data_IF_326424803562
#
_entry.id   IF_326424803562
#
_cell.length_a   1.000
_cell.length_b   1.000
_cell.length_c   1.000
_cell.angle_alpha   90.00
_cell.angle_beta   90.00
_cell.angle_gamma   90.00
#
_symmetry.space_group_name_H-M   'P 1'
#
loop_
_entity.id
_entity.type
_entity.pdbx_description
1 polymer ?
#
# COMPACT_ATOMS: atom_id res chain seq x y z
N UNK A 1 11.40 8.85 -13.53
CA UNK A 1 10.91 9.69 -12.50
C UNK A 1 11.68 8.78 -11.26
N UNK A 2 11.76 10.06 -10.00
CA UNK A 2 12.18 10.00 -9.08
C UNK A 2 10.88 8.93 -8.29
N UNK A 3 11.09 7.94 -7.32
CA UNK A 3 10.12 7.12 -6.94
C UNK A 3 10.29 6.75 -5.32
N UNK A 4 9.42 6.94 -4.76
CA UNK A 4 9.79 6.52 -3.32
C UNK A 4 8.59 5.46 -2.87
N UNK A 5 9.25 4.40 -2.47
CA UNK A 5 8.40 3.06 -1.82
C UNK A 5 7.87 3.67 0.08
N UNK A 6 6.75 3.33 -0.10
CA UNK A 6 5.92 4.29 1.14
C UNK A 6 5.34 2.45 2.22
N UNK A 7 6.05 2.53 3.15
CA UNK A 7 5.46 0.90 3.78
C UNK A 7 5.07 1.12 5.10
N UNK A 8 3.90 0.89 5.87
CA UNK A 8 3.00 1.23 6.97
C UNK A 8 3.93 0.37 7.49
N UNK A 9 4.30 -0.05 8.70
CA UNK A 9 4.99 -1.05 9.84
C UNK A 9 4.07 -0.88 10.92
N UNK A 10 3.51 -1.92 11.50
CA UNK A 10 3.56 -2.92 13.20
C UNK A 10 3.73 -3.40 13.52
N UNK A 11 4.77 -3.65 13.91
CA UNK A 11 5.47 -5.09 14.62
C UNK A 11 5.62 -6.08 13.47
N UNK A 12 5.46 -7.09 13.59
CA UNK A 12 5.52 -8.09 12.78
C UNK A 12 6.91 -8.07 11.52
N UNK A 13 8.14 -7.52 12.11
CA UNK A 13 9.34 -6.74 11.12
C UNK A 13 9.78 -8.03 10.26
N UNK A 14 9.53 -9.45 11.05
CA UNK A 14 9.78 -10.31 9.93
C UNK A 14 9.48 -10.04 8.45
N UNK A 15 8.09 -9.77 8.45
CA UNK A 15 7.58 -9.73 7.04
C UNK A 15 8.07 -8.30 6.42
N UNK A 16 8.22 -7.50 7.40
CA UNK A 16 8.75 -6.11 6.52
C UNK A 16 10.29 -6.70 6.14
N UNK A 17 11.30 -7.18 6.46
CA UNK A 17 12.53 -7.92 6.51
C UNK A 17 12.37 -8.54 4.42
N UNK A 18 11.29 -9.46 4.70
CA UNK A 18 11.21 -9.95 3.96
C UNK A 18 10.64 -8.79 2.40
N UNK A 19 9.97 -8.17 2.47
CA UNK A 19 9.57 -6.86 1.61
C UNK A 19 11.26 -6.40 1.22
N UNK A 20 11.44 -6.14 2.03
CA UNK A 20 12.72 -5.00 2.29
C UNK A 20 14.08 -5.50 0.85
N UNK A 21 13.80 -7.26 1.44
CA UNK A 21 15.21 -8.05 0.28
C UNK A 21 14.11 -7.96 -0.68
N UNK A 22 12.87 -7.95 -1.36
CA UNK A 22 12.39 -8.03 -2.52
C UNK A 22 13.16 -6.35 -3.17
N UNK A 23 12.78 -5.37 -2.43
CA UNK A 23 13.54 -3.91 -2.83
C UNK A 23 14.74 -3.96 -3.26
N UNK A 24 15.87 -4.53 -2.12
CA UNK A 24 17.35 -4.80 -2.76
C UNK A 24 17.70 -5.50 -3.92
N UNK A 25 16.55 -6.01 -4.53
CA UNK A 25 16.72 -7.25 -5.45
C UNK A 25 15.73 -6.69 -7.21
N UNK A 26 15.20 -5.43 -6.66
CA UNK A 26 14.30 -5.21 -7.78
C UNK A 26 15.46 -4.30 -9.08
N UNK A 27 15.02 -4.72 -10.23
CA UNK A 27 15.56 -4.24 -11.64
C UNK A 27 15.68 -3.22 -11.53
N UNK A 28 14.94 -2.27 -11.90
CA UNK A 28 14.34 -1.14 -11.43
C UNK A 28 14.39 -0.86 -10.15
N UNK A 29 15.92 0.21 -9.41
CA UNK A 29 15.98 0.32 -8.09
C UNK A 29 15.06 1.66 -7.39
N UNK A 30 14.38 1.45 -6.47
CA UNK A 30 13.58 2.61 -6.10
C UNK A 30 14.86 3.69 -5.80
N UNK A 31 14.48 5.02 -5.51
CA UNK A 31 15.19 5.98 -4.91
C UNK A 31 15.21 6.73 -3.49
N UNK A 32 13.54 6.17 -2.88
CA UNK A 32 13.94 6.13 -1.36
C UNK A 32 12.98 4.86 -0.99
N UNK A 33 12.94 4.61 0.32
CA UNK A 33 12.30 4.10 1.29
C UNK A 33 11.56 4.56 2.63
N UNK A 34 10.78 4.32 2.73
CA UNK A 34 9.90 5.60 3.82
C UNK A 34 9.26 4.29 4.34
N UNK A 35 9.68 4.02 5.61
CA UNK A 35 9.51 2.95 6.48
C UNK A 35 8.39 4.31 7.32
N UNK A 36 6.87 4.01 7.78
CA UNK A 36 6.29 4.74 8.15
C UNK A 36 5.77 3.70 9.23
N UNK A 37 6.02 4.04 10.43
CA UNK A 37 5.61 3.23 11.79
C UNK A 37 4.57 3.79 12.47
N UNK A 38 3.72 3.15 13.11
CA UNK A 38 2.72 3.50 13.75
C UNK A 38 2.67 3.04 15.19
N UNK A 39 4.29 3.29 15.74
CA UNK A 39 4.40 2.84 17.13
C UNK A 39 5.02 1.44 17.51
N UNK A 40 5.89 0.34 16.31
CA UNK A 40 6.08 -0.52 16.47
C UNK A 40 6.81 -0.93 18.47
N UNK A 41 6.59 -2.01 18.95
CA UNK A 41 7.24 -2.40 20.20
C UNK A 41 8.52 -3.00 19.43
N UNK A 42 8.72 -2.95 18.51
CA UNK A 42 9.83 -4.08 17.84
C UNK A 42 10.78 -2.79 17.17
N UNK A 43 12.12 -3.16 17.24
CA UNK A 43 13.09 -2.10 16.67
C UNK A 43 13.59 -2.39 15.46
N UNK A 44 13.08 -1.91 14.07
CA UNK A 44 13.33 -1.46 13.18
C UNK A 44 14.96 -1.97 12.81
N UNK A 45 15.86 -1.92 13.33
CA UNK A 45 17.31 -1.81 12.99
C UNK A 45 17.46 -3.47 13.84
N UNK A 46 16.69 -4.08 14.32
CA UNK A 46 16.98 -5.54 14.80
C UNK A 46 16.89 -6.33 14.02
N UNK A 47 15.78 -5.86 12.74
CA UNK A 47 15.24 -6.74 11.28
C UNK A 47 15.87 -6.69 10.26
N UNK A 48 16.31 -5.05 9.94
CA UNK A 48 17.01 -4.97 8.89
C UNK A 48 18.57 -4.27 8.80
N UNK A 49 19.09 -4.15 10.16
CA UNK A 49 20.03 -3.81 10.38
C UNK A 49 20.60 -4.27 9.32
N UNK A 50 21.83 -5.14 9.35
CA UNK A 50 22.39 -5.90 8.74
C UNK A 50 22.29 -5.99 6.42
N UNK A 51 21.02 -5.82 6.56
CA UNK A 51 20.41 -5.25 5.13
C UNK A 51 20.74 -3.75 4.76
N UNK A 52 20.74 -2.60 5.87
CA UNK A 52 20.97 -1.12 5.36
C UNK A 52 22.30 -0.62 4.16
N UNK A 53 23.05 -1.59 4.86
CA UNK A 53 24.95 -1.45 4.01
C UNK A 53 24.21 -1.65 2.41
N UNK A 54 22.95 -2.79 2.36
CA UNK A 54 23.09 -3.38 0.49
C UNK A 54 22.09 -2.17 0.18
N UNK A 55 21.41 -1.04 0.69
CA UNK A 55 21.13 -0.58 -0.38
C UNK A 55 21.54 0.65 -0.96
N UNK A 56 21.20 0.89 -2.16
CA UNK A 56 21.38 1.87 -3.14
C UNK A 56 20.63 3.00 -3.03
N UNK A 57 19.47 2.91 -1.97
CA UNK A 57 18.30 3.95 -2.17
C UNK A 57 18.36 4.59 -0.70
N UNK A 58 17.97 5.69 -0.49
CA UNK A 58 18.25 6.24 0.82
C UNK A 58 16.90 5.47 1.74
N UNK A 59 17.07 5.68 3.26
CA UNK A 59 16.08 4.53 3.85
C UNK A 59 15.87 5.65 5.21
N UNK A 60 14.68 6.48 5.51
CA UNK A 60 13.59 7.23 6.42
C UNK A 60 13.22 6.60 6.99
N UNK A 61 13.17 6.16 8.48
CA UNK A 61 12.50 5.98 9.15
C UNK A 61 11.41 6.88 10.18
N UNK A 62 10.17 7.04 9.78
CA UNK A 62 9.66 7.86 10.32
C UNK A 62 8.80 7.20 11.65
N UNK A 63 8.49 7.62 12.64
CA UNK A 63 7.94 7.21 13.84
C UNK A 63 7.13 7.78 14.40
N UNK A 64 5.59 7.66 14.38
CA UNK A 64 5.01 7.89 15.75
C UNK A 64 4.59 7.33 16.58
N UNK A 65 3.95 7.73 17.78
CA UNK A 65 3.80 6.73 19.29
C UNK A 65 2.61 6.33 19.21
N UNK A 66 2.61 4.76 19.75
CA UNK A 66 1.32 4.21 19.52
C UNK A 66 0.36 4.40 20.30
N UNK A 67 -0.91 4.85 19.52
CA UNK A 67 -2.09 5.19 19.73
C UNK A 67 -3.40 5.12 19.24
N UNK A 68 -3.02 3.50 19.13
CA UNK A 68 -3.86 2.40 18.35
C UNK A 68 -3.86 2.87 17.13
N UNK A 69 -4.69 2.16 16.07
CA UNK A 69 -4.55 1.60 14.88
C UNK A 69 -4.60 2.94 13.84
N UNK A 70 -3.42 3.87 13.78
CA UNK A 70 -3.63 5.16 12.65
C UNK A 70 -2.71 5.02 11.60
N UNK A 71 -3.52 4.02 10.48
CA UNK A 71 -2.46 3.94 9.39
C UNK A 71 -2.59 4.96 8.83
N UNK A 72 -3.72 5.43 9.07
CA UNK A 72 -4.02 7.05 7.72
C UNK A 72 -3.09 8.18 8.33
N UNK A 73 -2.70 8.19 9.18
CA UNK A 73 -1.96 9.18 9.75
C UNK A 73 -0.57 8.65 9.10
N UNK A 74 0.15 7.67 9.85
CA UNK A 74 1.32 6.47 9.35
C UNK A 74 1.97 7.12 8.07
N UNK A 75 0.96 6.89 6.53
CA UNK A 75 0.79 6.77 5.53
C UNK A 75 1.07 7.86 4.72
N UNK A 76 0.15 9.37 5.56
CA UNK A 76 0.37 11.12 5.41
C UNK A 76 2.23 11.57 5.73
N UNK A 77 2.35 10.86 6.72
CA UNK A 77 3.61 11.12 7.98
C UNK A 77 4.54 10.68 6.17
N UNK A 78 4.29 9.45 5.92
CA UNK A 78 5.61 9.01 5.02
C UNK A 78 5.38 9.80 3.51
N UNK A 79 4.22 9.99 3.19
CA UNK A 79 3.88 10.98 1.67
C UNK A 79 4.68 12.26 1.67
N UNK A 80 4.55 12.87 3.39
CA UNK A 80 5.34 14.34 3.52
C UNK A 80 6.66 14.73 3.32
N UNK A 81 7.12 13.12 4.12
CA UNK A 81 8.81 13.41 4.36
C UNK A 81 9.21 12.69 3.12
N UNK A 82 8.32 12.22 1.95
CA UNK A 82 8.87 11.56 0.84
C UNK A 82 9.63 12.75 -0.71
N UNK A 83 10.31 12.90 -0.85
CA UNK A 83 10.88 12.99 -2.16
C UNK A 83 10.34 12.82 -4.04
N UNK A 84 9.72 11.12 -3.95
CA UNK A 84 9.18 10.66 -5.34
C UNK A 84 8.29 11.97 -5.32
N UNK A 85 8.59 11.62 -6.69
CA UNK A 85 7.53 12.14 -7.63
C UNK A 85 6.23 11.16 -7.94
N UNK A 86 6.43 9.56 -7.95
CA UNK A 86 5.72 8.35 -8.04
C UNK A 86 5.74 7.71 -6.63
N UNK A 87 4.77 7.61 -6.12
CA UNK A 87 4.16 6.80 -4.37
C UNK A 87 3.98 5.67 -5.07
N UNK A 88 4.61 4.38 -4.37
CA UNK A 88 4.11 3.12 -4.60
C UNK A 88 4.00 2.76 -3.11
N UNK A 89 2.63 2.57 -2.93
CA UNK A 89 2.61 1.90 -1.13
C UNK A 89 2.69 0.05 -1.16
N UNK A 90 3.24 -0.43 -0.62
CA UNK A 90 2.90 -1.47 -0.09
C UNK A 90 2.96 -2.03 1.42
N UNK A 91 1.84 -2.87 1.45
CA UNK A 91 1.60 -3.38 3.28
C UNK A 91 2.87 -4.33 3.42
N UNK A 92 3.43 -4.27 5.04
CA UNK A 92 4.89 -4.62 4.96
C UNK A 92 4.83 -6.07 5.31
N UNK A 93 3.33 -7.14 4.84
CA UNK A 93 3.54 -8.22 4.75
C UNK A 93 3.72 -8.47 3.16
N UNK A 94 3.66 -7.86 1.69
CA UNK A 94 4.01 -8.24 0.74
C UNK A 94 5.25 -8.46 0.02
N UNK A 95 5.44 -9.28 -0.24
CA UNK A 95 6.67 -10.07 -0.98
C UNK A 95 6.10 -9.94 -2.76
N UNK A 96 7.29 -9.26 -3.47
CA UNK A 96 6.80 -9.40 -5.02
C UNK A 96 8.43 -9.59 -5.72
N UNK A 97 8.39 -10.02 -7.04
CA UNK A 97 9.78 -10.21 -8.15
C UNK A 97 10.31 -8.71 -8.33
N UNK A 98 11.19 -9.18 -8.98
CA UNK A 98 12.51 -8.23 -9.40
C UNK A 98 11.79 -7.08 -10.08
N UNK A 99 10.65 -7.42 -10.79
CA UNK A 99 10.02 -6.28 -12.32
C UNK A 99 8.82 -5.74 -11.50
N UNK A 100 8.90 -5.88 -10.25
CA UNK A 100 7.52 -4.94 -9.76
C UNK A 100 7.39 -3.24 -9.75
N UNK A 101 8.65 -2.59 -9.28
CA UNK A 101 9.18 -1.23 -9.37
C UNK A 101 9.12 -0.72 -10.85
N UNK A 102 9.72 -1.73 -12.23
CA UNK A 102 9.81 -1.29 -13.61
C UNK A 102 8.13 -1.34 -13.93
N UNK A 103 7.79 -2.58 -13.25
CA UNK A 103 6.44 -2.22 -13.85
C UNK A 103 5.05 -1.41 -13.47
N UNK A 104 5.45 -1.08 -12.23
CA UNK A 104 4.45 -0.05 -11.81
C UNK A 104 4.97 1.33 -12.37
N UNK A 105 6.25 1.68 -12.30
CA UNK A 105 6.96 3.03 -13.46
C UNK A 105 6.46 3.23 -14.86
N UNK A 106 6.55 1.74 -15.35
CA UNK A 106 5.96 2.12 -17.18
C UNK A 106 4.25 1.69 -16.89
N UNK A 107 3.64 1.77 -16.12
CA UNK A 107 2.39 1.52 -16.33
C UNK A 107 0.95 3.09 -15.48
N UNK A 108 2.26 3.78 -14.81
CA UNK A 108 1.69 4.69 -14.36
C UNK A 108 1.18 5.76 -15.23
N UNK A 109 0.30 6.50 -15.26
CA UNK A 109 0.07 7.85 -15.99
C UNK A 109 -0.78 8.97 -15.30
N UNK A 110 -0.66 10.16 -15.65
CA UNK A 110 -1.39 11.28 -15.25
C UNK A 110 -2.44 10.91 -15.36
N UNK A 111 -3.40 11.30 -14.36
CA UNK A 111 -5.15 11.08 -13.64
C UNK A 111 -5.40 9.14 -12.95
N UNK A 112 -4.41 9.22 -12.92
CA UNK A 112 -4.44 7.40 -12.87
C UNK A 112 -3.93 7.01 -11.33
N UNK A 113 -4.73 6.49 -10.63
CA UNK A 113 -3.81 5.01 -9.73
C UNK A 113 -3.64 4.17 -10.19
N UNK A 114 -2.84 3.03 -10.18
CA UNK A 114 -2.54 2.06 -10.59
C UNK A 114 -2.79 0.68 -8.78
N UNK A 115 -3.55 0.02 -9.25
CA UNK A 115 -4.00 -1.54 -8.09
C UNK A 115 -3.51 -2.44 -8.65
N UNK A 116 -2.87 -2.99 -7.30
CA UNK A 116 -2.10 -4.70 -8.04
C UNK A 116 -3.17 -5.50 -6.77
N UNK A 117 -3.83 -6.64 -7.42
CA UNK A 117 -4.10 -7.46 -6.44
C UNK A 117 -3.35 -9.10 -5.77
N UNK A 118 -2.78 -8.33 -4.57
CA UNK A 118 -1.80 -10.07 -4.33
C UNK A 118 -2.36 -11.21 -4.03
N UNK A 119 -1.36 -12.16 -4.04
CA UNK A 119 -2.00 -13.36 -4.10
C UNK A 119 -1.92 -13.86 -2.31
N UNK A 120 -3.08 -13.95 -1.92
CA UNK A 120 -2.74 -14.78 -0.28
C UNK A 120 -2.48 -16.13 -0.21
N UNK A 121 -1.47 -15.70 0.43
CA UNK A 121 -0.94 -17.42 1.37
C UNK A 121 -1.23 -17.56 2.11
N UNK A 122 -1.42 -19.23 2.65
CA UNK A 122 -1.30 -19.83 3.91
C UNK A 122 -0.01 -19.50 4.77
N UNK A 123 -0.03 -19.96 6.14
CA UNK A 123 0.78 -19.91 7.18
C UNK A 123 1.72 -20.82 6.69
N UNK A 124 1.67 -22.00 6.12
CA UNK A 124 2.64 -22.84 5.90
C UNK A 124 3.56 -22.57 4.56
N UNK A 125 3.19 -22.17 3.79
CA UNK A 125 3.45 -21.31 2.60
C UNK A 125 4.57 -20.16 3.01
N UNK A 126 3.99 -19.25 3.89
CA UNK A 126 4.51 -17.91 4.42
C UNK A 126 5.95 -18.67 4.79
N UNK A 127 5.82 -19.64 6.08
CA UNK A 127 7.13 -20.28 6.48
C UNK A 127 7.68 -20.82 5.61
N UNK A 128 7.69 -21.36 4.56
CA UNK A 128 8.59 -21.94 3.31
C UNK A 128 9.11 -20.58 2.65
N UNK A 129 8.45 -19.57 2.18
CA UNK A 129 8.99 -18.25 1.76
C UNK A 129 9.96 -17.76 2.71
N UNK A 130 9.86 -17.39 3.76
CA UNK A 130 10.39 -16.68 4.98
C UNK A 130 12.15 -17.08 5.12
N UNK A 131 11.98 -18.67 5.05
CA UNK A 131 13.39 -19.76 4.65
C UNK A 131 13.92 -19.19 3.56
N UNK A 132 13.02 -19.03 2.13
CA UNK A 132 13.69 -19.14 1.22
C UNK A 132 14.85 -17.44 0.44
N UNK A 133 13.97 -16.54 1.14
CA UNK A 133 13.62 -15.41 0.65
C UNK A 133 15.29 -14.67 0.83
N UNK A 134 15.99 -15.15 1.65
CA UNK A 134 17.44 -14.65 1.08
C UNK A 134 17.96 -14.97 0.49
N UNK A 135 17.62 -16.38 -0.30
CA UNK A 135 18.71 -16.54 -1.18
C UNK A 135 17.48 -16.57 -2.78
N UNK A 136 16.72 -16.33 -2.52
CA UNK A 136 15.83 -15.77 -4.51
C UNK A 136 14.94 -15.52 -3.95
N UNK A 137 14.05 -14.06 -5.29
CA UNK A 137 12.57 -13.52 -4.66
C UNK A 137 12.05 -13.92 -6.11
N UNK A 138 12.74 -14.98 -7.08
CA UNK A 138 12.49 -15.62 -8.38
C UNK A 138 10.73 -15.89 -8.00
N UNK A 139 9.63 -15.79 -8.30
CA UNK A 139 8.68 -16.53 -8.30
C UNK A 139 8.52 -18.49 -8.80
N UNK A 140 9.29 -18.43 -9.60
CA UNK A 140 8.72 -20.44 -9.70
C UNK A 140 9.81 -20.65 -8.74
N UNK A 141 10.91 -20.12 -7.90
CA UNK A 141 11.53 -20.61 -6.93
C UNK A 141 10.67 -20.68 -5.50
N UNK A 142 10.40 -19.51 -5.29
CA UNK A 142 9.26 -19.31 -4.19
C UNK A 142 8.06 -19.97 -3.89
N UNK A 143 7.52 -20.01 -4.44
CA UNK A 143 6.11 -20.63 -5.01
C UNK A 143 5.85 -21.63 -6.08
N UNK A 144 6.72 -22.69 -6.26
CA UNK A 144 6.43 -23.66 -7.16
C UNK A 144 5.32 -24.82 -6.48
N UNK A 145 4.42 -25.14 -6.84
CA UNK A 145 3.26 -24.55 -7.46
C UNK A 145 2.70 -23.58 -6.47
N UNK A 146 1.95 -22.56 -7.14
CA UNK A 146 0.89 -21.83 -6.24
C UNK A 146 0.01 -22.54 -6.78
N UNK A 147 -1.11 -22.82 -5.93
CA UNK A 147 -2.58 -23.90 -5.83
C UNK A 147 -3.25 -22.70 -6.85
N UNK A 148 -3.81 -23.54 -7.77
CA UNK A 148 -4.70 -22.76 -8.77
C UNK A 148 -5.81 -22.00 -7.90
N UNK A 149 -6.35 -22.43 -7.29
CA UNK A 149 -7.08 -21.76 -5.90
C UNK A 149 -6.87 -20.39 -5.68
N UNK A 150 -5.31 -19.83 -5.40
CA UNK A 150 -5.69 -18.43 -4.76
C UNK A 150 -5.25 -17.73 -6.50
N UNK A 151 -4.94 -18.49 -7.66
CA UNK A 151 -5.16 -17.20 -8.79
C UNK A 151 -6.85 -17.24 -9.62
N UNK A 152 -7.59 -18.23 -9.00
CA UNK A 152 -9.20 -17.96 -9.00
C UNK A 152 -9.71 -16.88 -8.33
N UNK A 153 -9.14 -16.83 -7.37
CA UNK A 153 -9.84 -15.62 -6.04
C UNK A 153 -9.24 -14.39 -6.40
N UNK A 154 -7.99 -14.21 -7.16
CA UNK A 154 -7.74 -13.46 -7.70
C UNK A 154 -8.35 -12.56 -9.06
N UNK A 155 -8.05 -13.64 -10.18
CA UNK A 155 -8.95 -13.84 -11.61
C UNK A 155 -10.38 -12.89 -11.21
N UNK A 156 -11.27 -14.04 -10.07
CA UNK A 156 -12.51 -13.48 -9.90
C UNK A 156 -12.65 -12.07 -9.36
N UNK A 157 -11.75 -11.18 -8.63
CA UNK A 157 -11.70 -10.02 -8.20
C UNK A 157 -11.29 -8.96 -9.26
N UNK A 158 -10.63 -9.63 -10.32
CA UNK A 158 -9.83 -8.59 -11.50
C UNK A 158 -10.85 -8.48 -12.89
N UNK A 159 -12.10 -9.57 -12.81
CA UNK A 159 -13.40 -9.90 -13.70
C UNK A 159 -14.34 -8.54 -12.69
N UNK A 160 -14.42 -8.59 -11.47
CA UNK A 160 -15.21 -7.70 -10.51
C UNK A 160 -14.83 -5.95 -10.96
N UNK A 161 -13.69 -5.82 -10.67
CA UNK A 161 -12.92 -4.36 -11.15
C UNK A 161 -13.46 -4.22 -12.74
N UNK A 162 -13.29 -4.81 -13.57
CA UNK A 162 -13.63 -4.92 -15.32
C UNK A 162 -15.54 -4.32 -15.31
N UNK A 163 -16.05 -5.36 -14.69
CA UNK A 163 -17.49 -5.23 -14.80
C UNK A 163 -17.71 -4.17 -13.65
N UNK A 164 -17.18 -3.15 -12.75
CA UNK A 164 -17.18 -1.77 -12.33
C UNK A 164 -16.78 -0.94 -13.11
N UNK A 165 -15.53 -0.58 -13.90
CA UNK A 165 -15.09 -0.23 -15.33
C UNK A 165 -16.24 0.20 -16.26
N UNK A 166 -16.74 -0.80 -16.94
CA UNK A 166 -17.69 -1.08 -17.71
C UNK A 166 -18.73 -0.16 -17.47
N UNK A 167 -19.53 -0.40 -16.30
CA UNK A 167 -20.73 -0.29 -15.70
C UNK A 167 -20.22 1.37 -15.05
N UNK A 168 -19.11 2.01 -15.36
CA UNK A 168 -18.71 3.46 -14.80
C UNK A 168 -18.94 3.79 -15.88
N UNK A 169 -17.99 3.53 -17.13
CA UNK A 169 -18.02 4.10 -18.28
C UNK A 169 -19.62 3.88 -18.90
N UNK A 170 -20.48 3.21 -18.70
CA UNK A 170 -22.10 3.74 -19.33
C UNK A 170 -22.57 4.16 -18.36
N UNK A 171 -22.13 5.05 -17.19
CA UNK A 171 -22.73 5.83 -15.77
C UNK A 171 -23.53 5.10 -15.23
N UNK A 172 -23.35 3.84 -15.23
CA UNK A 172 -24.44 2.99 -14.43
C UNK A 172 -24.26 2.43 -13.07
N UNK A 173 -22.62 3.32 -12.81
CA UNK A 173 -22.01 3.27 -11.23
C UNK A 173 -21.36 4.44 -11.30
N UNK A 174 -21.42 4.91 -9.95
CA UNK A 174 -20.69 6.45 -9.49
C UNK A 174 -19.64 6.18 -9.45
N UNK A 175 -18.62 5.00 -9.54
CA UNK A 175 -16.86 5.76 -9.27
C UNK A 175 -17.01 3.82 -10.63
N UNK A 176 -15.68 4.02 -10.73
CA UNK A 176 -14.72 2.93 -11.32
C UNK A 176 -13.96 1.96 -10.53
N UNK A 177 -13.03 1.46 -10.72
CA UNK A 177 -12.16 0.08 -9.36
C UNK A 177 -12.00 0.87 -8.09
N UNK A 178 -12.66 -0.22 -7.14
CA UNK A 178 -12.35 0.49 -5.48
C UNK A 178 -10.61 0.47 -5.46
N UNK A 179 -10.07 1.30 -4.44
CA UNK A 179 -9.16 1.46 -4.34
C UNK A 179 -8.87 0.55 -3.10
N UNK A 180 -7.85 -0.19 -2.86
CA UNK A 180 -7.65 -1.31 -2.15
C UNK A 180 -6.24 -1.36 -1.14
N UNK A 181 -5.90 -0.91 0.07
CA UNK A 181 -4.28 -0.41 0.32
C UNK A 181 -3.70 -1.15 0.21
N UNK A 182 -3.46 -2.00 0.26
CA UNK A 182 -2.44 -3.45 0.05
C UNK A 182 -1.21 -3.17 -0.76
N UNK A 183 -1.55 -2.66 -1.92
CA UNK A 183 -0.71 -2.42 -3.02
C UNK A 183 -1.29 -1.82 -4.36
N UNK A 184 -0.58 -0.33 -4.20
CA UNK A 184 -1.30 0.51 -5.24
C UNK A 184 -0.01 1.82 -5.26
N UNK A 185 -0.07 2.70 -6.50
CA UNK A 185 0.86 3.51 -7.17
C UNK A 185 0.06 4.63 -7.33
N UNK A 186 0.67 5.75 -6.92
CA UNK A 186 -0.29 7.28 -7.30
C UNK A 186 0.78 8.40 -7.62
N UNK A 187 0.79 9.25 -8.76
CA UNK A 187 1.71 10.31 -8.27
C UNK A 187 1.32 11.49 -7.02
N UNK A 188 2.40 11.78 -6.73
CA UNK A 188 2.28 12.47 -5.42
C UNK A 188 1.69 13.03 -5.54
N UNK A 189 1.88 14.46 -6.63
CA UNK A 189 0.88 15.62 -6.90
C UNK A 189 -0.83 14.81 -6.23
N UNK A 190 -0.96 14.01 -7.39
CA UNK A 190 -2.43 13.83 -7.38
C UNK A 190 -2.83 12.94 -5.87
N UNK A 191 -1.92 12.14 -4.87
CA UNK A 191 -2.20 12.18 -3.86
C UNK A 191 -2.16 13.77 -3.03
N UNK A 192 -1.67 14.54 -3.05
CA UNK A 192 -1.47 15.92 -2.64
C UNK A 192 -2.87 16.70 -2.62
N UNK A 193 -3.41 16.50 -4.33
CA UNK A 193 -4.71 17.22 -4.31
C UNK A 193 -5.83 16.59 -3.88
N UNK A 194 -5.86 15.59 -3.48
CA UNK A 194 -6.83 15.09 -2.20
C UNK A 194 -6.94 15.18 -0.68
N UNK A 195 -5.38 15.93 -0.27
CA UNK A 195 -5.12 16.07 1.00
C UNK A 195 -4.40 14.94 1.47
N UNK A 196 -4.29 13.59 0.72
CA UNK A 196 -3.96 12.32 1.29
C UNK A 196 -4.82 11.67 1.61
N UNK A 197 -4.48 10.38 2.91
CA UNK A 197 -5.50 9.56 3.78
C UNK A 197 -6.34 10.70 4.70
N UNK A 198 -7.70 10.60 4.62
CA UNK A 198 -8.76 11.15 5.98
C UNK A 198 -8.41 10.80 7.36
N UNK A 199 -7.28 11.65 8.26
CA UNK A 199 -7.12 10.69 9.51
C UNK A 199 -8.27 10.91 10.23
N UNK A 200 -9.76 10.99 10.37
CA UNK A 200 -10.36 11.10 10.96
C UNK A 200 -10.90 9.17 11.21
N UNK A 201 -9.80 8.39 10.18
CA UNK A 201 -10.40 7.07 10.02
C UNK A 201 -9.72 6.37 10.97
N UNK A 202 -10.38 6.30 12.02
CA UNK A 202 -9.28 5.67 13.61
C UNK A 202 -9.94 4.32 13.37
N UNK A 203 -8.95 3.26 13.73
CA UNK A 203 -8.89 1.51 13.47
C UNK A 203 -9.26 1.49 11.76
N UNK A 204 -9.31 -0.06 11.95
CA UNK A 204 -9.71 -0.97 10.49
C UNK A 204 -10.60 -0.71 10.01
N UNK A 205 -10.80 0.27 8.47
CA UNK A 205 -12.25 -0.47 7.79
C UNK A 205 -12.19 1.06 6.98
N UNK A 206 -12.52 1.51 5.67
CA UNK A 206 -13.40 1.70 4.70
C UNK A 206 -12.27 3.59 4.58
N UNK A 207 -11.04 3.24 5.14
CA UNK A 207 -10.13 4.66 4.50
C UNK A 207 -9.50 4.25 3.35
N UNK A 208 -9.52 2.99 2.36
CA UNK A 208 -9.23 3.29 1.47
C UNK A 208 -9.96 3.39 0.81
N UNK A 209 -11.39 3.30 0.72
CA UNK A 209 -12.56 3.47 0.09
C UNK A 209 -12.69 5.17 0.16
N UNK A 210 -12.63 5.46 0.90
CA UNK A 210 -12.78 6.89 0.59
C UNK A 210 -11.73 7.76 0.21
N UNK A 211 -10.36 7.29 0.52
CA UNK A 211 -9.39 7.84 -0.64
C UNK A 211 -9.53 7.66 -1.72
N UNK A 212 -9.86 6.42 -2.24
CA UNK A 212 -9.82 5.74 -3.58
C UNK A 212 -11.66 7.01 -4.52
N UNK A 213 -12.38 6.89 -3.36
CA UNK A 213 -13.86 7.85 -4.10
C UNK A 213 -13.14 9.17 -4.00
N UNK A 214 -12.76 10.08 -3.12
CA UNK A 214 -11.85 11.11 -3.23
C UNK A 214 -11.32 11.13 -4.51
N UNK A 215 -9.80 10.36 -4.58
CA UNK A 215 -9.03 10.55 -5.63
C UNK A 215 -9.94 10.27 -7.25
N UNK A 216 -11.22 9.15 -7.50
CA UNK A 216 -12.25 9.30 -8.54
C UNK A 216 -12.83 10.94 -8.55
N UNK A 217 -13.21 11.05 -7.37
CA UNK A 217 -13.94 12.77 -7.47
C UNK A 217 -13.05 13.56 -8.24
N UNK A 218 -11.62 13.79 -8.03
CA UNK A 218 -11.16 14.35 -7.98
C UNK A 218 -10.59 14.60 -9.79
N UNK A 219 -10.94 13.68 -10.39
CA UNK A 219 -10.59 12.98 -12.02
C UNK A 219 -9.35 11.85 -12.06
N UNK A 220 -8.98 11.00 -10.87
CA UNK A 220 -8.15 10.29 -11.13
C UNK A 220 -8.74 8.88 -10.96
N UNK A 221 -8.45 8.17 -11.85
CA UNK A 221 -8.89 6.90 -11.92
C UNK A 221 -8.07 5.88 -11.99
N UNK A 222 -8.82 4.46 -11.35
CA UNK A 222 -8.20 3.32 -10.86
C UNK A 222 -7.75 2.41 -12.45
N UNK A 223 -6.56 2.39 -12.63
CA UNK A 223 -6.25 0.92 -13.20
C UNK A 223 -5.98 -0.28 -12.81
N UNK A 224 -6.55 -1.32 -12.76
CA UNK A 224 -6.17 -2.57 -12.53
C UNK A 224 -4.73 -3.06 -12.93
N UNK A 225 -4.06 -3.14 -12.57
CA UNK A 225 -2.46 -4.14 -13.23
C UNK A 225 -2.84 -5.78 -13.24
N UNK A 226 -2.84 -6.34 -14.37
CA UNK A 226 -3.10 -8.20 -14.48
C UNK A 226 -1.85 -8.58 -14.19
N UNK A 227 -1.21 -8.42 -12.94
CA UNK A 227 -0.17 -9.44 -12.82
C UNK A 227 -0.24 -9.98 -11.93
N UNK A 228 -0.81 -11.15 -11.16
CA UNK A 228 -1.59 -11.70 -9.98
C UNK A 228 -0.34 -12.60 -9.14
N UNK A 229 0.68 -12.46 -10.06
CA UNK A 229 1.97 -13.35 -9.90
C UNK A 229 2.77 -12.70 -9.56
N UNK A 230 2.43 -11.53 -9.56
CA UNK A 230 3.86 -10.14 -8.97
C UNK A 230 4.01 -10.10 -7.60
N UNK A 231 2.88 -10.25 -6.85
CA UNK A 231 2.79 -9.95 -5.73
C UNK A 231 2.19 -11.21 -4.69
N UNK A 232 2.69 -11.33 -3.48
CA UNK A 232 2.09 -12.30 -2.55
C UNK A 232 1.95 -11.71 -1.27
N UNK A 233 0.94 -11.72 -1.04
CA UNK A 233 0.33 -11.42 0.83
C UNK A 233 0.26 -12.51 1.62
N UNK A 234 1.42 -12.44 2.70
CA UNK A 234 2.34 -13.44 3.39
C UNK A 234 1.32 -13.40 4.70
N UNK A 235 0.89 -14.84 4.83
CA UNK A 235 -0.21 -14.84 5.85
C UNK A 235 0.11 -14.64 7.32
N UNK A 236 -1.04 -13.90 8.26
CA UNK A 236 -0.83 -13.27 9.24
C UNK A 236 -2.02 -13.38 9.71
N UNK A 237 -2.02 -13.18 11.85
CA UNK A 237 -3.24 -13.16 12.17
C UNK A 237 -4.02 -12.32 11.55
N UNK A 238 -5.76 -12.36 11.46
CA UNK A 238 -6.53 -11.50 11.29
C UNK A 238 -6.38 -10.81 12.65
N UNK A 239 -6.76 -9.13 12.76
CA UNK A 239 -7.23 -8.65 13.96
C UNK A 239 -8.45 -8.90 14.39
N UNK A 240 -8.88 -9.52 15.57
CA UNK A 240 -10.32 -9.61 15.28
C UNK A 240 -11.35 -8.70 15.75
N UNK A 241 -10.80 -7.36 16.22
CA UNK A 241 -11.71 -6.02 16.09
C UNK A 241 -12.15 -5.71 14.13
N UNK A 242 -11.21 -6.31 13.28
CA UNK A 242 -11.44 -6.47 12.13
C UNK A 242 -13.14 -7.04 11.23
N UNK A 243 -13.94 -7.31 12.47
CA UNK A 243 -15.09 -8.14 12.10
C UNK A 243 -16.39 -6.71 12.09
N UNK A 244 -15.84 -5.48 12.97
CA UNK A 244 -17.06 -4.23 12.48
C UNK A 244 -15.92 -3.26 12.36
N UNK A 245 -16.09 -2.60 10.89
CA UNK A 245 -15.41 -1.27 10.91
C UNK A 245 -16.38 -0.19 11.92
N UNK A 246 -15.16 0.37 12.69
CA UNK A 246 -15.95 1.64 13.64
C UNK A 246 -15.95 3.04 12.69
N UNK A 247 -15.97 2.77 11.61
CA UNK A 247 -15.79 3.98 10.84
C UNK A 247 -17.28 3.92 9.79
N UNK A 248 -17.90 3.17 9.82
CA UNK A 248 -19.09 2.89 8.97
C UNK A 248 -19.98 4.13 8.85
N UNK A 249 -20.23 4.36 9.83
CA UNK A 249 -20.75 5.64 9.91
C UNK A 249 -20.46 6.75 9.19
N UNK A 250 -19.32 6.82 9.64
CA UNK A 250 -18.65 7.93 9.09
C UNK A 250 -18.18 8.26 7.38
N UNK A 251 -18.18 6.92 7.37
CA UNK A 251 -17.76 6.62 6.10
C UNK A 251 -18.79 6.44 4.93
N UNK A 252 -20.10 6.14 5.59
CA UNK A 252 -21.19 6.67 4.44
C UNK A 252 -21.61 8.38 4.36
N UNK A 253 -21.65 8.52 5.75
CA UNK A 253 -21.70 10.21 5.48
C UNK A 253 -20.65 10.78 4.39
N UNK A 254 -19.25 10.25 4.57
CA UNK A 254 -18.37 11.13 3.75
C UNK A 254 -18.57 11.32 2.02
N UNK A 255 -19.11 9.60 2.24
CA UNK A 255 -19.51 8.75 0.64
C UNK A 255 -20.41 9.90 0.17
N UNK A 256 -21.27 10.23 0.46
CA UNK A 256 -22.54 10.90 0.64
C UNK A 256 -22.03 12.66 -0.05
N UNK A 257 -20.87 13.30 1.15
CA UNK A 257 -20.29 14.47 0.20
C UNK A 257 -19.26 14.37 -0.54
N UNK A 258 -19.02 13.17 -0.65
CA UNK A 258 -17.78 13.09 -1.62
C UNK A 258 -18.71 12.97 -3.04
N UNK A 259 -19.82 12.65 -3.31
CA UNK A 259 -20.23 12.18 -4.58
C UNK A 259 -21.34 13.57 -5.13
N UNK A 260 -22.10 14.18 -3.77
CA UNK A 260 -23.19 15.33 -3.88
C UNK A 260 -22.09 16.51 -3.94
N UNK A 261 -21.34 16.51 -3.56
CA UNK A 261 -20.76 18.05 -3.39
C UNK A 261 -19.52 18.23 -3.85
N UNK A 262 -18.97 16.76 -4.61
CA UNK A 262 -17.50 16.99 -5.46
C UNK A 262 -16.52 17.53 -4.00
N UNK A 263 -16.66 17.34 -2.56
CA UNK A 263 -15.54 17.27 -1.47
C UNK A 263 -14.66 16.25 -1.47
N UNK A 264 -13.77 16.27 -2.50
CA UNK A 264 -12.70 15.11 -2.37
C UNK A 264 -11.54 15.46 -1.77
N UNK A 265 -11.07 17.19 -1.04
CA UNK A 265 -10.36 17.49 -0.28
C UNK A 265 -10.85 17.40 1.01
N UNK A 266 -9.68 16.14 1.59
CA UNK A 266 -10.39 15.56 3.23
C UNK A 266 -9.16 16.96 4.19
N UNK A 267 -9.99 17.60 5.30
CA UNK A 267 -9.70 18.59 6.21
C UNK A 267 -8.63 17.96 7.11
N UNK A 268 -8.52 16.66 7.58
CA UNK A 268 -7.63 15.94 8.28
C UNK A 268 -6.83 15.19 7.68
N UNK A 269 -5.54 16.16 6.80
CA UNK A 269 -5.04 14.98 5.77
C UNK A 269 -3.21 15.43 5.74
N UNK A 270 -2.67 15.55 4.99
CA UNK A 270 -1.19 15.71 5.24
C UNK A 270 -0.94 17.15 5.33
N UNK A 271 -1.82 18.13 5.60
CA UNK A 271 -1.93 19.37 5.57
C UNK A 271 -1.90 20.00 7.55
N UNK A 272 -2.18 18.84 8.09
CA UNK A 272 -1.98 18.62 9.59
C UNK A 272 -0.75 18.72 10.33
N UNK A 273 -0.47 19.50 11.24
CA UNK A 273 0.90 19.94 12.04
C UNK A 273 1.51 17.74 12.16
N UNK A 274 3.14 17.97 12.17
CA UNK A 274 3.30 16.96 12.32
C UNK A 274 5.10 16.70 13.33
N UNK A 275 4.80 17.96 14.64
CA UNK A 275 5.32 17.64 15.34
C UNK A 275 5.74 17.07 16.29
N UNK A 276 4.58 15.79 16.25
CA UNK A 276 4.53 14.39 17.06
C UNK A 276 4.95 13.39 16.08
N UNK A 277 6.17 13.78 15.16
CA UNK A 277 6.73 12.50 14.13
C UNK A 277 8.34 12.50 14.20
N UNK A 278 9.15 11.43 14.50
CA UNK A 278 10.51 11.65 14.58
C UNK A 278 10.60 11.27 13.30
N UNK A 279 11.68 11.82 12.57
CA UNK A 279 12.34 11.09 11.43
C UNK A 279 13.58 10.46 11.30
N UNK A 280 14.29 9.68 10.91
CA UNK A 280 15.50 8.98 11.36
C UNK A 280 15.89 9.02 10.09
N UNK A 281 17.05 9.21 9.39
CA UNK A 281 17.55 8.83 7.94
C UNK A 281 18.43 7.72 8.61
N UNK A 282 18.31 6.13 7.96
CA UNK A 282 19.20 5.26 8.27
C UNK A 282 20.37 4.83 7.89
N UNK A 283 20.74 5.42 6.11
CA UNK A 283 21.81 5.46 5.85
C UNK A 283 22.44 6.92 5.02
#
# INVERSE_FOLDING_TARGET
MKISVIVPVYNRLEHFRALFICLLKQNRQIDELIITDDGSSQKILDYIGDLIPKASFKIKHIYQEDKGFRKTRALNNGVVNSEGELLVFCDQDLIFGEEYIEYMEKNIKKGYFLLCRPVSINEEEKNIILKKIENTNKYEELLKPLPKCYLEGVNKTLDTDRKRRILNILKLAKRGIKLVGMSYAVLKRDYMKVNGYDENYNGWGEEDDDFGNRLYVAGIKGKELKTPNMQIHLWHYSDPTKKHSMNEEYYYKRKKEIFSNKDYFCKNGCSEARDDVKVTILN
#
